data_IF_516381040019
#
_entry.id   IF_516381040019
#
_cell.length_a   1.000
_cell.length_b   1.000
_cell.length_c   1.000
_cell.angle_alpha   90.00
_cell.angle_beta   90.00
_cell.angle_gamma   90.00
#
_symmetry.space_group_name_H-M   'P 1'
#
loop_
_entity.id
_entity.type
_entity.pdbx_description
1 polymer ?
#
# COMPACT_ATOMS: atom_id res chain seq x y z
N UNK A 1 -24.69 -22.96 -19.14
CA UNK A 1 -25.03 -22.10 -19.73
C UNK A 1 -23.77 -21.27 -20.14
N UNK A 2 -23.37 -21.29 -21.63
CA UNK A 2 -22.81 -20.99 -22.12
C UNK A 2 -21.95 -19.66 -22.23
N UNK A 3 -20.67 -19.43 -22.02
CA UNK A 3 -20.33 -17.63 -21.92
C UNK A 3 -20.35 -17.77 -23.38
N UNK A 4 -21.44 -16.65 -23.56
CA UNK A 4 -20.83 -15.72 -25.23
C UNK A 4 -19.38 -15.77 -25.24
N UNK A 5 -19.09 -16.21 -26.34
CA UNK A 5 -17.90 -16.54 -26.80
C UNK A 5 -16.76 -15.49 -27.75
N UNK A 6 -17.55 -14.35 -28.37
CA UNK A 6 -17.80 -13.48 -29.27
C UNK A 6 -16.82 -12.34 -27.94
N UNK A 7 -16.90 -12.08 -26.77
CA UNK A 7 -16.11 -11.34 -25.39
C UNK A 7 -15.14 -11.54 -25.90
N UNK A 8 -14.41 -12.85 -26.23
CA UNK A 8 -13.14 -12.87 -25.56
C UNK A 8 -11.85 -13.00 -27.07
N UNK A 9 -13.06 -12.26 -28.25
CA UNK A 9 -12.22 -12.57 -29.84
C UNK A 9 -11.98 -11.22 -29.73
N UNK A 10 -10.59 -10.82 -30.28
CA UNK A 10 -10.07 -9.20 -30.46
C UNK A 10 -9.56 -9.28 -32.18
N UNK A 11 -10.23 -8.44 -32.95
CA UNK A 11 -9.74 -8.02 -34.59
C UNK A 11 -8.57 -7.19 -34.38
N UNK A 12 -8.02 -6.67 -33.10
CA UNK A 12 -6.77 -5.83 -33.38
C UNK A 12 -5.66 -6.49 -32.63
N UNK A 13 -4.46 -6.54 -33.64
CA UNK A 13 -3.05 -6.92 -32.82
C UNK A 13 -2.24 -5.61 -31.75
N UNK A 14 -2.36 -6.49 -30.51
CA UNK A 14 -1.75 -5.53 -29.98
C UNK A 14 -0.93 -6.46 -28.86
N UNK A 15 0.46 -6.40 -29.14
CA UNK A 15 1.44 -7.91 -28.05
C UNK A 15 1.09 -7.92 -27.20
N UNK A 16 0.30 -6.84 -26.30
CA UNK A 16 -0.06 -6.82 -24.60
C UNK A 16 -1.41 -7.86 -25.01
N UNK A 17 -2.16 -7.67 -25.73
CA UNK A 17 -3.16 -8.70 -26.02
C UNK A 17 -3.22 -9.98 -25.89
N UNK A 18 -2.15 -10.10 -26.19
CA UNK A 18 -1.97 -12.01 -26.77
C UNK A 18 -1.71 -12.58 -24.99
N UNK A 19 -0.76 -11.86 -24.17
CA UNK A 19 -0.13 -11.89 -23.27
C UNK A 19 -1.82 -11.95 -21.98
N UNK A 20 -2.36 -11.55 -22.05
CA UNK A 20 -3.78 -11.96 -21.25
C UNK A 20 -4.94 -11.95 -21.90
N UNK A 21 -5.26 -12.62 -22.93
CA UNK A 21 -5.89 -13.41 -24.03
C UNK A 21 -5.34 -14.28 -25.28
N UNK A 22 -4.88 -15.44 -24.59
CA UNK A 22 -3.83 -16.43 -25.55
C UNK A 22 -4.61 -16.97 -26.94
N UNK A 23 -5.80 -16.59 -27.09
CA UNK A 23 -6.61 -16.96 -28.10
C UNK A 23 -6.82 -15.64 -28.65
N UNK A 24 -6.76 -16.12 -30.38
CA UNK A 24 -7.02 -14.32 -31.12
C UNK A 24 -7.40 -15.86 -32.52
N UNK A 25 -8.54 -14.77 -32.76
CA UNK A 25 -9.21 -15.22 -34.29
C UNK A 25 -8.43 -14.95 -35.57
N UNK A 26 -8.62 -15.67 -36.40
CA UNK A 26 -7.84 -15.45 -37.74
C UNK A 26 -8.87 -16.30 -38.47
N UNK A 27 -9.31 -15.20 -39.80
CA UNK A 27 -10.34 -15.55 -39.98
C UNK A 27 -11.34 -16.63 -39.71
N UNK A 28 -11.53 -17.62 -39.98
CA UNK A 28 -13.21 -18.61 -39.42
C UNK A 28 -12.09 -19.63 -38.60
N UNK A 29 -10.24 -19.58 -38.04
CA UNK A 29 -10.36 -20.03 -37.17
C UNK A 29 -9.77 -19.16 -35.73
N UNK A 30 -9.80 -20.11 -34.38
CA UNK A 30 -9.39 -19.83 -33.26
C UNK A 30 -7.86 -20.63 -33.35
N UNK A 31 -7.03 -19.33 -33.08
CA UNK A 31 -5.47 -19.66 -32.85
C UNK A 31 -4.81 -19.12 -31.16
N UNK A 32 -3.96 -20.85 -30.80
CA UNK A 32 -3.68 -19.95 -29.64
C UNK A 32 -2.12 -21.03 -29.76
N UNK A 33 -1.15 -20.47 -28.63
CA UNK A 33 0.12 -21.32 -28.08
C UNK A 33 0.00 -21.74 -26.64
N UNK A 34 0.33 -22.45 -26.55
CA UNK A 34 0.46 -23.78 -25.61
C UNK A 34 1.15 -22.34 -24.48
N UNK A 35 2.45 -21.96 -24.34
CA UNK A 35 3.37 -21.03 -24.29
C UNK A 35 2.24 -19.64 -23.97
N UNK A 36 1.97 -19.01 -24.68
CA UNK A 36 0.91 -17.93 -24.58
C UNK A 36 -0.28 -17.81 -23.69
N UNK A 37 -0.98 -19.26 -23.37
CA UNK A 37 -2.28 -19.54 -22.33
C UNK A 37 -1.24 -20.34 -21.29
N UNK A 38 -0.08 -20.63 -20.96
CA UNK A 38 0.65 -20.70 -19.64
C UNK A 38 0.96 -19.11 -19.15
N UNK A 39 1.60 -18.60 -19.90
CA UNK A 39 1.39 -16.86 -19.42
C UNK A 39 0.59 -16.19 -19.01
N UNK A 40 -0.62 -15.83 -19.61
CA UNK A 40 -1.65 -15.88 -19.34
C UNK A 40 -2.63 -16.36 -17.61
N UNK A 41 -2.34 -17.73 -17.68
CA UNK A 41 -2.88 -18.23 -16.83
C UNK A 41 -2.24 -17.91 -15.75
N UNK A 42 -1.03 -17.58 -15.88
CA UNK A 42 0.28 -17.06 -14.76
C UNK A 42 0.34 -15.74 -14.41
N UNK A 43 -0.18 -14.75 -15.30
CA UNK A 43 -0.81 -13.57 -15.12
C UNK A 43 -1.66 -13.67 -13.97
N UNK A 44 -3.00 -14.11 -15.05
CA UNK A 44 -3.86 -14.06 -14.01
C UNK A 44 -4.27 -14.98 -12.35
N UNK A 45 -3.69 -15.67 -12.45
CA UNK A 45 -3.39 -16.21 -11.18
C UNK A 45 -2.57 -15.15 -10.12
N UNK A 46 -1.55 -14.84 -10.41
CA UNK A 46 -0.30 -13.67 -10.00
C UNK A 46 -1.69 -12.30 -9.77
N UNK A 47 -2.35 -12.39 -10.50
CA UNK A 47 -3.44 -10.77 -10.26
C UNK A 47 -4.34 -11.02 -9.45
N UNK A 48 -5.05 -12.55 -9.65
CA UNK A 48 -5.98 -12.61 -8.61
C UNK A 48 -5.35 -13.02 -6.98
N UNK A 49 -4.65 -13.40 -7.08
CA UNK A 49 -4.17 -13.39 -5.75
C UNK A 49 -3.95 -12.12 -4.99
N UNK A 50 -3.50 -10.89 -5.78
CA UNK A 50 -3.02 -9.83 -5.51
C UNK A 50 -4.43 -8.83 -5.26
N UNK A 51 -5.13 -9.62 -4.97
CA UNK A 51 -6.39 -8.81 -5.38
C UNK A 51 -6.87 -7.82 -6.42
N UNK A 52 -6.59 -8.17 -7.67
CA UNK A 52 -6.29 -7.17 -8.90
C UNK A 52 -7.20 -8.00 -10.23
N UNK A 53 -6.73 -7.08 -11.49
CA UNK A 53 -7.29 -8.20 -12.38
C UNK A 53 -6.02 -7.55 -13.48
N UNK A 54 -5.72 -8.63 -14.43
CA UNK A 54 -4.66 -7.82 -15.33
C UNK A 54 -5.15 -7.20 -16.53
N UNK A 55 -6.53 -6.77 -16.47
CA UNK A 55 -6.97 -5.39 -16.99
C UNK A 55 -8.35 -4.79 -16.46
N UNK A 56 -9.02 -3.91 -16.87
CA UNK A 56 -9.93 -3.02 -16.42
C UNK A 56 -11.25 -3.89 -17.03
N UNK A 57 -12.32 -4.66 -16.12
CA UNK A 57 -13.31 -5.32 -17.21
C UNK A 57 -14.72 -4.64 -15.78
N UNK A 58 -15.69 -3.84 -16.29
CA UNK A 58 -16.99 -3.75 -16.05
C UNK A 58 -17.53 -4.98 -14.80
N UNK A 59 -17.14 -5.92 -14.13
CA UNK A 59 -17.32 -6.90 -13.04
C UNK A 59 -17.55 -6.78 -11.76
N UNK A 60 -18.48 -5.60 -11.36
CA UNK A 60 -18.49 -4.91 -10.01
C UNK A 60 -18.94 -5.99 -8.63
N UNK A 61 -19.58 -7.25 -9.33
CA UNK A 61 -19.31 -8.03 -8.28
C UNK A 61 -17.82 -9.06 -7.94
N UNK A 62 -17.11 -8.98 -8.94
CA UNK A 62 -15.36 -9.68 -8.66
C UNK A 62 -14.85 -8.46 -8.30
N UNK A 63 -15.29 -7.20 -8.73
CA UNK A 63 -14.11 -5.89 -8.39
C UNK A 63 -14.42 -6.57 -6.22
N UNK A 64 -15.66 -6.58 -6.29
CA UNK A 64 -15.69 -6.40 -4.42
C UNK A 64 -15.00 -7.25 -3.60
N UNK A 65 -15.19 -8.89 -4.18
CA UNK A 65 -13.95 -10.00 -3.27
C UNK A 65 -13.23 -9.33 -3.71
N UNK A 66 -12.56 -9.03 -4.96
CA UNK A 66 -10.67 -8.80 -5.12
C UNK A 66 -10.30 -7.39 -4.05
N UNK A 67 -11.58 -6.48 -3.70
CA UNK A 67 -11.38 -5.47 -2.84
C UNK A 67 -10.95 -5.77 -1.48
N UNK A 68 -12.02 -7.22 -0.73
CA UNK A 68 -11.68 -8.11 0.33
C UNK A 68 -10.60 -8.93 0.22
N UNK A 69 -9.78 -9.52 -0.79
CA UNK A 69 -8.54 -10.25 -0.87
C UNK A 69 -7.41 -8.83 -0.78
N UNK A 70 -7.85 -8.00 -1.46
CA UNK A 70 -6.58 -6.39 -1.04
C UNK A 70 -6.56 -6.31 0.62
N UNK A 71 -7.50 -5.95 1.19
CA UNK A 71 -8.02 -5.74 2.38
C UNK A 71 -7.56 -6.54 3.23
N UNK A 72 -7.39 -8.24 2.89
CA UNK A 72 -6.93 -9.07 3.81
C UNK A 72 -5.33 -8.78 3.86
N UNK A 73 -4.31 -8.52 2.46
CA UNK A 73 -2.94 -8.58 2.46
C UNK A 73 -2.36 -7.50 3.60
N UNK A 74 -3.53 -5.94 3.49
CA UNK A 74 -3.12 -5.14 4.05
C UNK A 74 -3.19 -5.36 5.46
N UNK A 75 -4.02 -6.04 6.09
CA UNK A 75 -4.27 -6.12 7.17
C UNK A 75 -3.10 -7.27 7.84
N UNK A 76 -2.77 -7.89 7.15
CA UNK A 76 -1.33 -9.16 7.15
C UNK A 76 -0.54 -8.13 7.51
N UNK A 77 -0.23 -7.06 6.35
CA UNK A 77 1.14 -6.18 6.52
C UNK A 77 1.49 -5.45 7.48
N UNK A 78 0.19 -4.59 7.67
CA UNK A 78 -0.46 -3.79 9.20
C UNK A 78 0.38 -4.76 10.43
N UNK A 79 -0.27 -6.04 10.62
CA UNK A 79 0.10 -6.54 11.80
C UNK A 79 1.83 -7.33 11.17
N UNK A 80 2.13 -7.97 10.34
CA UNK A 80 3.39 -7.71 10.46
C UNK A 80 4.49 -7.04 10.72
N UNK A 81 4.48 -5.37 10.14
CA UNK A 81 4.83 -4.49 10.63
C UNK A 81 5.03 -4.05 12.25
N UNK A 82 4.03 -3.93 12.63
CA UNK A 82 3.77 -4.16 13.88
C UNK A 82 4.17 -5.32 15.02
N UNK A 83 4.19 -6.18 14.67
CA UNK A 83 5.58 -7.41 14.95
C UNK A 83 6.77 -7.29 14.93
N UNK A 84 7.51 -6.60 14.12
CA UNK A 84 8.77 -6.49 13.82
C UNK A 84 9.01 -4.89 14.23
N UNK A 85 8.26 -4.72 15.36
CA UNK A 85 8.81 -3.12 16.02
C UNK A 85 8.39 -3.99 17.43
N UNK A 86 7.95 -4.70 17.78
CA UNK A 86 7.56 -5.15 19.14
C UNK A 86 8.78 -5.84 19.53
N UNK A 87 9.65 -6.48 18.44
CA UNK A 87 10.93 -7.03 19.10
C UNK A 87 12.15 -6.05 19.67
N UNK A 88 11.94 -4.67 19.02
CA UNK A 88 12.56 -3.76 19.55
C UNK A 88 12.11 -2.85 20.87
N UNK A 89 10.55 -2.59 20.48
CA UNK A 89 10.10 -1.53 21.46
C UNK A 89 8.63 -2.48 22.48
N UNK A 90 8.48 -1.78 23.49
CA UNK A 90 7.78 -2.23 24.33
C UNK A 90 6.17 -2.12 24.13
N UNK A 91 5.67 -3.29 24.20
CA UNK A 91 3.97 -3.32 23.61
C UNK A 91 3.18 -2.20 23.35
N UNK A 92 3.27 -1.48 24.82
CA UNK A 92 2.29 0.13 25.31
C UNK A 92 3.04 0.67 24.52
N UNK A 93 4.38 0.93 23.72
CA UNK A 93 4.66 1.66 22.98
C UNK A 93 4.74 1.87 21.64
N UNK A 94 3.71 0.65 21.17
CA UNK A 94 3.44 0.06 19.63
C UNK A 94 1.60 -0.56 19.47
N UNK A 95 0.91 1.10 18.61
CA UNK A 95 -0.29 0.65 18.62
C UNK A 95 -0.28 1.02 17.42
N UNK A 96 -1.33 -0.48 16.80
CA UNK A 96 -1.62 -0.95 15.54
C UNK A 96 -3.49 -0.72 15.40
N UNK A 97 -3.57 0.10 14.43
CA UNK A 97 -5.09 0.41 13.91
C UNK A 97 -5.78 1.77 14.91
N UNK A 98 -4.72 2.52 15.32
CA UNK A 98 -5.11 3.46 15.90
C UNK A 98 -6.16 5.07 15.38
N UNK A 99 -7.34 4.92 15.81
CA UNK A 99 -8.32 6.15 15.22
C UNK A 99 -8.34 7.48 16.16
N UNK A 100 -7.50 8.68 15.75
CA UNK A 100 -7.34 9.84 16.11
C UNK A 100 -8.48 10.30 16.46
N UNK A 101 -9.73 9.96 15.76
CA UNK A 101 -11.22 10.54 16.65
C UNK A 101 -11.46 10.41 17.82
N UNK A 102 -10.42 9.75 18.62
CA UNK A 102 -10.34 9.22 20.18
C UNK A 102 -9.59 10.26 20.85
N UNK A 103 -8.98 11.03 19.89
CA UNK A 103 -8.14 12.32 20.69
C UNK A 103 -8.83 13.32 20.03
N UNK A 104 -9.35 13.76 19.06
CA UNK A 104 -9.75 14.74 18.52
C UNK A 104 -11.04 14.22 17.66
N UNK A 105 -12.57 14.26 18.46
CA UNK A 105 -13.50 13.58 17.17
C UNK A 105 -13.77 14.69 15.87
N UNK A 106 -13.34 16.01 15.83
CA UNK A 106 -13.89 16.84 15.00
C UNK A 106 -13.05 16.64 13.83
N UNK A 107 -12.13 16.10 13.69
CA UNK A 107 -11.09 16.27 12.45
C UNK A 107 -10.97 14.71 11.97
N UNK A 108 -11.19 14.52 10.55
CA UNK A 108 -11.18 13.06 9.50
C UNK A 108 -9.41 12.95 8.82
N UNK A 109 -8.85 12.86 9.73
CA UNK A 109 -7.47 12.17 9.27
C UNK A 109 -7.08 11.15 8.62
N UNK A 110 -8.11 10.07 8.83
CA UNK A 110 -7.95 8.60 9.09
C UNK A 110 -7.03 8.29 10.13
N UNK A 111 -7.15 6.93 10.24
CA UNK A 111 -6.30 5.98 11.22
C UNK A 111 -4.88 5.90 10.72
N UNK A 112 -4.24 5.43 12.13
CA UNK A 112 -2.66 5.22 11.90
C UNK A 112 -2.88 3.66 11.73
N UNK A 113 -2.42 2.70 10.73
CA UNK A 113 -2.16 2.34 10.37
C UNK A 113 -0.93 1.17 11.74
N UNK A 114 0.16 1.87 11.55
CA UNK A 114 0.99 1.55 13.19
C UNK A 114 1.91 2.88 13.20
N UNK A 115 1.24 3.15 15.19
CA UNK A 115 2.32 4.18 15.47
C UNK A 115 3.29 3.60 16.88
N UNK A 116 4.48 4.22 16.60
CA UNK A 116 5.17 3.92 17.76
C UNK A 116 5.81 5.25 18.28
N UNK A 117 5.81 4.86 19.77
CA UNK A 117 6.77 6.27 20.44
C UNK A 117 8.06 5.52 20.94
N UNK A 118 8.44 6.60 21.30
CA UNK A 118 10.51 6.54 21.61
C UNK A 118 10.43 7.84 22.27
N UNK A 119 10.10 7.36 24.24
CA UNK A 119 10.46 8.17 24.65
C UNK A 119 11.35 8.78 25.05
N UNK A 120 12.95 8.75 25.09
CA UNK A 120 14.07 8.94 24.98
C UNK A 120 14.66 10.18 24.44
N UNK A 121 13.65 10.13 23.09
CA UNK A 121 14.24 10.58 22.11
C UNK A 121 12.80 12.05 21.88
N UNK A 122 11.49 11.50 22.25
CA UNK A 122 10.31 12.41 21.95
C UNK A 122 10.15 12.14 20.68
N UNK A 123 10.14 10.81 20.27
CA UNK A 123 10.14 10.71 18.70
C UNK A 123 8.72 9.79 18.56
N UNK A 124 8.28 9.75 17.59
CA UNK A 124 7.42 9.35 16.94
C UNK A 124 7.66 8.49 15.43
N UNK A 125 7.17 7.23 15.27
CA UNK A 125 6.97 6.45 14.22
C UNK A 125 6.23 6.45 13.63
N UNK A 126 5.39 6.63 12.15
CA UNK A 126 4.23 6.68 11.81
C UNK A 126 4.39 5.63 10.56
N UNK A 127 3.76 4.76 10.77
CA UNK A 127 4.13 3.60 9.65
C UNK A 127 2.65 3.66 8.46
N UNK A 128 2.85 4.25 8.04
CA UNK A 128 1.48 3.67 6.75
C UNK A 128 2.09 2.18 5.90
N UNK A 129 0.65 1.53 6.45
CA UNK A 129 1.12 0.13 5.39
C UNK A 129 0.47 0.17 4.54
N UNK A 130 1.05 -0.02 2.77
CA UNK A 130 0.34 -0.19 1.99
C UNK A 130 0.72 -1.63 0.83
N UNK A 131 -0.16 -2.14 0.76
CA UNK A 131 -0.35 -3.47 -0.73
C UNK A 131 -0.23 -2.50 -2.21
N UNK A 132 0.89 -2.16 -2.63
CA UNK A 132 0.84 -2.19 -3.91
C UNK A 132 1.29 -3.23 -4.87
N UNK A 133 0.00 -3.18 -5.91
CA UNK A 133 0.28 -4.31 -7.34
C UNK A 133 1.58 -3.79 -7.72
N UNK A 134 1.80 -4.98 -8.31
CA UNK A 134 3.20 -4.87 -9.19
C UNK A 134 3.13 -4.57 -10.77
N UNK A 135 3.17 -3.36 -11.33
CA UNK A 135 2.97 -2.62 -12.21
C UNK A 135 3.68 -3.46 -13.54
N UNK A 136 2.47 -4.12 -14.33
CA UNK A 136 3.08 -4.91 -15.61
C UNK A 136 3.43 -4.17 -16.87
N UNK A 137 2.70 -2.91 -16.76
CA UNK A 137 3.15 -1.91 -18.01
C UNK A 137 3.77 -0.61 -18.09
N UNK A 138 3.65 0.33 -18.30
CA UNK A 138 4.02 2.05 -18.17
C UNK A 138 2.83 2.80 -18.03
N UNK A 139 1.29 2.07 -18.20
CA UNK A 139 0.12 2.66 -17.96
C UNK A 139 -0.21 2.19 -16.42
N UNK A 140 0.42 1.07 -16.23
CA UNK A 140 0.31 0.38 -14.63
C UNK A 140 1.17 1.08 -13.63
N UNK A 141 2.27 1.69 -14.16
CA UNK A 141 3.42 2.42 -13.25
C UNK A 141 3.10 3.64 -13.31
N UNK A 142 2.39 4.22 -14.22
CA UNK A 142 1.98 5.89 -13.98
C UNK A 142 0.82 5.85 -12.98
N UNK A 143 -0.11 4.88 -13.44
CA UNK A 143 -1.18 5.04 -12.41
C UNK A 143 -0.66 4.74 -11.31
N UNK A 144 0.35 3.68 -10.91
CA UNK A 144 0.56 3.72 -9.02
C UNK A 144 1.49 5.21 -8.62
N UNK A 145 1.73 5.66 -9.43
CA UNK A 145 2.77 6.97 -9.29
C UNK A 145 2.00 7.83 -8.90
N UNK A 146 0.50 8.39 -9.60
CA UNK A 146 -0.29 8.72 -9.68
C UNK A 146 -1.04 8.80 -7.80
N UNK A 147 -1.29 7.66 -8.04
CA UNK A 147 -2.24 7.02 -6.60
C UNK A 147 -1.29 7.47 -5.60
N UNK A 148 -0.22 7.29 -4.93
CA UNK A 148 1.05 7.50 -4.53
C UNK A 148 1.48 8.98 -4.08
N UNK A 149 1.23 9.79 -5.11
CA UNK A 149 2.16 11.35 -5.07
C UNK A 149 0.93 12.14 -5.90
N UNK A 150 0.04 12.14 -6.41
CA UNK A 150 -0.18 12.82 -7.05
C UNK A 150 -0.87 14.18 -6.30
N UNK A 151 -0.66 15.72 -6.71
CA UNK A 151 -0.82 16.92 -5.68
C UNK A 151 -2.03 17.32 -6.08
N UNK A 152 -3.06 17.36 -7.16
CA UNK A 152 -4.09 17.60 -7.41
C UNK A 152 -5.50 16.96 -6.85
N UNK A 153 -4.59 15.61 -6.26
CA UNK A 153 -6.13 14.85 -5.87
C UNK A 153 -5.61 14.09 -4.74
N UNK A 154 -6.09 13.58 -3.44
CA UNK A 154 -5.75 12.75 -2.26
C UNK A 154 -5.01 11.15 -3.25
N UNK A 155 -3.83 11.79 -2.63
CA UNK A 155 -2.86 10.86 -3.01
C UNK A 155 -2.41 9.97 -1.62
N UNK A 156 -1.77 9.09 -1.69
CA UNK A 156 -1.01 8.56 -0.33
C UNK A 156 -0.15 9.22 0.54
N UNK A 157 0.88 9.88 -0.09
CA UNK A 157 1.61 11.15 0.05
C UNK A 157 0.66 12.13 1.40
N UNK A 158 -0.30 12.80 0.28
CA UNK A 158 -1.30 13.66 1.05
C UNK A 158 -1.74 13.68 2.47
N UNK A 159 -2.57 12.30 2.47
CA UNK A 159 -2.85 11.59 3.51
C UNK A 159 -1.95 11.25 4.81
N UNK A 160 -0.36 10.58 4.25
CA UNK A 160 0.14 10.64 5.74
C UNK A 160 1.16 12.40 6.41
N UNK A 161 0.86 12.97 5.30
CA UNK A 161 1.30 14.71 5.62
C UNK A 161 -0.17 14.97 6.54
N UNK A 162 -1.40 14.86 6.20
CA UNK A 162 -2.56 14.99 7.14
C UNK A 162 -2.38 14.69 8.24
N UNK A 163 -1.52 13.29 8.97
CA UNK A 163 -1.78 12.35 9.92
C UNK A 163 -0.58 13.14 10.74
N UNK A 164 0.47 13.57 9.94
CA UNK A 164 1.21 14.39 10.31
C UNK A 164 1.21 15.46 10.99
N UNK A 165 0.86 16.11 10.36
CA UNK A 165 0.79 18.11 10.91
C UNK A 165 -0.43 17.66 12.02
N UNK A 166 -1.56 16.42 11.99
CA UNK A 166 -1.85 16.06 13.36
C UNK A 166 -1.59 15.73 14.15
N UNK A 167 -0.78 14.84 14.22
CA UNK A 167 0.31 13.91 15.05
C UNK A 167 0.97 15.28 15.83
N UNK A 168 1.95 16.14 15.09
CA UNK A 168 2.64 17.18 15.63
C UNK A 168 2.02 18.47 16.17
N UNK A 169 0.47 18.48 15.50
CA UNK A 169 -0.26 19.40 16.53
C UNK A 169 -1.14 18.82 17.97
N UNK A 170 -1.27 17.98 18.16
CA UNK A 170 -1.80 17.47 18.95
C UNK A 170 -0.79 16.19 19.72
N UNK A 171 0.28 16.33 19.70
CA UNK A 171 1.08 15.54 20.31
C UNK A 171 1.28 14.99 21.94
N UNK A 172 1.19 15.86 22.37
CA UNK A 172 0.66 16.01 23.70
C UNK A 172 -0.41 15.30 24.32
N UNK A 173 -1.87 15.28 23.65
CA UNK A 173 -3.02 15.13 23.75
C UNK A 173 -2.92 13.06 23.46
N UNK A 174 -2.34 12.40 22.57
CA UNK A 174 -1.71 11.41 22.14
C UNK A 174 -0.59 11.05 23.20
N UNK A 175 0.25 11.51 23.88
CA UNK A 175 1.07 11.07 24.81
C UNK A 175 0.26 10.98 26.20
N UNK A 176 -0.70 12.17 26.56
CA UNK A 176 -1.47 11.96 27.66
C UNK A 176 -2.40 10.74 27.44
N UNK A 177 -3.04 10.63 26.27
CA UNK A 177 -4.34 9.31 25.89
C UNK A 177 -3.82 7.94 25.96
N UNK A 178 -2.36 7.98 25.68
CA UNK A 178 -1.77 6.76 26.07
C UNK A 178 -1.14 6.49 27.24
N UNK A 179 -1.05 7.81 28.52
CA UNK A 179 0.02 7.20 29.61
C UNK A 179 1.45 7.57 29.28
N UNK A 180 2.10 7.91 28.47
CA UNK A 180 3.12 8.34 28.36
C UNK A 180 3.81 9.30 28.82
N UNK A 181 5.42 9.26 29.47
CA UNK A 181 5.80 10.61 30.09
C UNK A 181 5.55 11.44 30.07
N UNK A 182 5.27 12.38 30.16
CA UNK A 182 5.14 13.62 29.57
C UNK A 182 6.09 14.02 29.10
N UNK A 183 6.62 13.99 27.98
CA UNK A 183 7.67 15.33 27.25
C UNK A 183 7.39 16.27 27.15
N UNK A 184 8.83 17.15 27.05
CA UNK A 184 9.12 18.34 27.28
C UNK A 184 7.92 19.38 26.51
N UNK A 185 8.06 20.17 26.56
CA UNK A 185 6.66 21.62 25.36
C UNK A 185 7.56 21.31 24.56
N UNK A 186 9.13 20.70 24.17
CA UNK A 186 9.50 20.45 22.59
C UNK A 186 9.17 19.85 21.94
N UNK A 187 8.54 20.15 20.49
CA UNK A 187 7.98 19.86 19.58
C UNK A 187 8.73 18.73 19.07
N UNK A 188 7.97 17.01 19.27
CA UNK A 188 8.65 16.19 18.65
C UNK A 188 9.00 15.91 17.40
N UNK A 189 10.14 14.37 17.51
CA UNK A 189 10.70 14.08 16.05
C UNK A 189 9.41 13.43 15.59
N UNK A 190 9.49 13.30 14.46
CA UNK A 190 8.09 12.57 13.84
C UNK A 190 9.05 11.82 12.37
N UNK A 191 8.96 10.69 12.52
CA UNK A 191 9.38 9.67 11.04
C UNK A 191 8.38 8.96 10.64
N UNK A 192 7.91 9.21 9.25
CA UNK A 192 7.44 8.90 8.74
C UNK A 192 7.95 7.40 7.45
N UNK A 193 6.85 6.59 8.01
CA UNK A 193 7.71 5.17 6.83
C UNK A 193 6.33 4.97 5.94
N UNK A 194 6.49 4.92 4.78
CA UNK A 194 5.23 3.91 3.77
C UNK A 194 6.27 2.57 3.64
N UNK A 195 5.48 1.55 4.39
CA UNK A 195 5.90 0.56 3.91
C UNK A 195 4.93 -0.93 3.15
N UNK A 196 5.45 -1.18 2.65
CA UNK A 196 4.87 -2.57 1.45
C UNK A 196 5.43 -3.69 1.98
N UNK A 197 4.89 -4.68 0.87
CA UNK A 197 5.52 -5.82 1.15
C UNK A 197 6.89 -6.07 -0.36
N UNK A 198 6.40 -4.62 -1.19
CA UNK A 198 7.37 -4.45 -2.45
C UNK A 198 7.43 -3.36 -2.88
N UNK A 199 8.65 -2.81 -2.34
CA UNK A 199 8.91 -1.11 -3.13
C UNK A 199 9.93 -1.30 -4.82
N UNK A 200 8.81 -0.39 -5.24
CA UNK A 200 9.33 -0.76 -6.60
C UNK A 200 9.78 0.80 -7.53
N UNK A 201 10.74 1.37 -8.41
CA UNK A 201 11.43 2.13 -9.23
C UNK A 201 10.35 3.35 -8.71
N UNK A 202 9.49 3.16 -8.90
CA UNK A 202 8.11 4.49 -9.00
C UNK A 202 8.12 5.31 -7.26
N UNK A 203 9.12 4.17 -6.25
CA UNK A 203 8.96 4.83 -5.18
C UNK A 203 10.79 5.29 -4.89
N UNK A 204 11.74 5.64 -5.75
CA UNK A 204 12.81 5.72 -5.73
C UNK A 204 12.99 6.87 -6.35
N UNK A 205 13.56 7.62 -5.77
CA UNK A 205 13.94 9.16 -6.02
C UNK A 205 12.78 10.35 -5.52
N UNK A 206 11.48 10.18 -4.62
CA UNK A 206 10.58 11.14 -4.28
C UNK A 206 11.03 11.19 -2.95
N UNK A 207 11.74 10.13 -2.11
CA UNK A 207 11.86 10.45 -0.22
C UNK A 207 12.61 11.46 0.28
N UNK A 208 13.17 12.05 -1.08
CA UNK A 208 13.82 12.84 -0.54
C UNK A 208 13.18 15.03 -0.24
N UNK A 209 11.91 14.52 -1.05
CA UNK A 209 10.85 15.91 -0.84
C UNK A 209 9.69 15.61 -0.07
N UNK A 210 9.66 14.45 0.27
CA UNK A 210 8.17 14.10 1.18
C UNK A 210 8.67 13.90 2.62
N UNK A 211 9.67 14.42 3.17
CA UNK A 211 9.98 13.30 4.82
C UNK A 211 9.27 12.10 4.82
N UNK A 212 9.99 10.78 3.91
CA UNK A 212 9.14 9.90 3.87
C UNK A 212 9.83 8.64 3.56
N UNK A 213 10.23 7.84 4.74
CA UNK A 213 11.26 6.73 4.29
C UNK A 213 9.88 5.36 3.19
N UNK A 214 10.27 5.28 2.10
CA UNK A 214 9.75 3.85 1.44
C UNK A 214 10.51 2.54 1.74
N UNK A 215 10.37 1.62 2.32
CA UNK A 215 10.58 0.67 2.80
C UNK A 215 10.26 -0.51 2.27
N UNK A 216 10.89 -1.84 2.09
CA UNK A 216 10.33 -2.95 1.89
C UNK A 216 10.27 -3.40 3.29
N UNK A 217 8.83 -4.43 3.16
CA UNK A 217 8.98 -4.96 4.75
C UNK A 217 9.86 -5.81 5.22
N UNK A 218 11.05 -6.53 4.36
CA UNK A 218 11.90 -6.80 4.16
C UNK A 218 12.99 -6.62 4.89
N UNK A 219 13.07 -5.06 4.39
CA UNK A 219 14.26 -4.14 4.80
C UNK A 219 13.59 -3.67 6.12
N UNK A 220 12.81 -3.73 6.99
CA UNK A 220 12.11 -3.20 7.99
C UNK A 220 12.93 -3.08 9.49
N UNK A 221 13.49 -4.34 9.17
CA UNK A 221 14.43 -4.67 10.61
C UNK A 221 15.33 -3.95 10.55
N UNK A 222 16.01 -3.81 9.24
CA UNK A 222 17.40 -3.16 9.59
C UNK A 222 16.73 -1.75 9.71
N UNK A 223 16.21 -0.87 8.69
CA UNK A 223 15.71 0.26 9.02
C UNK A 223 15.80 0.89 10.74
N UNK A 224 14.82 -0.29 11.53
CA UNK A 224 14.64 0.18 12.54
C UNK A 224 16.60 0.63 13.45
N UNK A 225 16.75 -0.81 13.09
CA UNK A 225 18.06 -0.86 13.60
C UNK A 225 19.23 0.05 13.55
N UNK A 226 19.41 0.90 12.42
CA UNK A 226 20.21 2.06 11.80
C UNK A 226 19.96 3.29 12.27
N UNK A 227 18.16 3.43 12.66
CA UNK A 227 17.34 4.60 12.69
C UNK A 227 16.88 5.41 13.57
N UNK A 228 16.78 4.21 14.60
CA UNK A 228 15.66 4.07 15.72
C UNK A 228 16.81 3.53 16.97
N UNK A 229 17.90 2.49 16.87
CA UNK A 229 18.72 2.21 18.04
C UNK A 229 20.38 2.62 17.63
#
# INVERSE_FOLDING_TARGET
MLLDSSKFVSDKFGVVQINIRPLIQVDDKLMWSAGCAYRSFMIWQAKIGEGGLPAEFSWPNVSKVLKTIKKSIENELEVAVHQIFLRYFDKSLCILNFDPRKINKQENVGDYDVLVYIPQENTWVMVECKFNQIPFCMKDMKRLREEIFAAEKPSHVSKIMKRYDFLQQNHQKFANFFGYPVTRDEPPIIKNLYVAKSINWVHRGYSKDSNIDFIQLDNLDYWIRENLL
#
